data_IF_441413243201
#
_entry.id   IF_441413243201
#
_cell.length_a   1.000
_cell.length_b   1.000
_cell.length_c   1.000
_cell.angle_alpha   90.00
_cell.angle_beta   90.00
_cell.angle_gamma   90.00
#
_symmetry.space_group_name_H-M   'P 1'
#
loop_
_entity.id
_entity.type
_entity.pdbx_description
1 polymer ?
#
# COMPACT_ATOMS: atom_id res chain seq x y z
N UNK A 1 -34.22 -25.52 24.25
CA UNK A 1 -33.33 -24.93 24.94
C UNK A 1 -32.40 -24.88 24.46
N UNK A 2 -31.93 -24.44 22.78
CA UNK A 2 -31.45 -23.65 21.76
C UNK A 2 -31.56 -22.18 22.11
N UNK A 3 -33.11 -21.58 21.90
CA UNK A 3 -33.31 -20.52 21.92
C UNK A 3 -33.20 -19.61 23.54
N UNK A 4 -33.08 -19.94 24.25
CA UNK A 4 -32.57 -19.58 25.27
C UNK A 4 -31.03 -19.01 25.78
N UNK A 5 -30.11 -19.64 24.69
CA UNK A 5 -28.30 -19.43 24.49
C UNK A 5 -28.09 -18.21 23.62
N UNK A 6 -29.20 -18.01 22.79
CA UNK A 6 -29.21 -17.11 21.85
C UNK A 6 -29.94 -15.55 22.66
N UNK A 7 -30.88 -15.64 23.25
CA UNK A 7 -31.32 -14.38 23.95
C UNK A 7 -30.36 -14.20 25.05
N UNK A 8 -29.72 -15.02 25.68
CA UNK A 8 -28.86 -14.74 26.69
C UNK A 8 -27.12 -14.00 25.99
N UNK A 9 -27.12 -14.55 24.58
CA UNK A 9 -26.01 -13.77 23.98
C UNK A 9 -26.45 -12.31 23.42
N UNK A 10 -27.28 -12.29 23.18
CA UNK A 10 -28.03 -10.74 22.34
C UNK A 10 -28.17 -10.11 23.71
N UNK A 11 -28.87 -10.31 24.83
CA UNK A 11 -29.01 -9.69 26.36
C UNK A 11 -27.39 -9.39 26.61
N UNK A 12 -26.40 -10.29 26.41
CA UNK A 12 -24.67 -9.66 26.98
C UNK A 12 -24.31 -8.62 26.02
N UNK A 13 -24.75 -8.82 24.59
CA UNK A 13 -23.92 -7.88 23.38
C UNK A 13 -24.99 -6.14 23.78
N UNK A 14 -25.93 -6.25 24.63
CA UNK A 14 -26.62 -5.16 24.68
C UNK A 14 -26.06 -4.20 25.92
N UNK A 15 -26.05 -5.17 26.57
CA UNK A 15 -25.19 -4.68 28.11
C UNK A 15 -23.98 -4.10 27.63
N UNK A 16 -22.90 -4.45 27.03
CA UNK A 16 -22.10 -4.07 26.55
C UNK A 16 -21.84 -2.71 26.26
N UNK A 17 -22.60 -2.32 25.13
CA UNK A 17 -23.11 -1.57 24.19
C UNK A 17 -23.56 -0.13 25.06
N UNK A 18 -24.11 -0.61 26.10
CA UNK A 18 -24.68 0.89 27.18
C UNK A 18 -24.09 1.25 28.27
N UNK A 19 -22.65 0.42 27.94
CA UNK A 19 -21.81 1.39 29.20
C UNK A 19 -21.14 2.45 28.83
N UNK A 20 -21.25 3.67 29.65
CA UNK A 20 -20.33 4.51 30.01
C UNK A 20 -19.22 4.62 29.95
N UNK A 21 -18.97 5.54 28.60
CA UNK A 21 -17.22 5.61 28.28
C UNK A 21 -16.30 6.30 29.42
N UNK A 22 -17.00 6.71 30.91
CA UNK A 22 -15.98 7.33 31.09
C UNK A 22 -15.86 6.53 32.33
N UNK A 23 -14.47 5.97 33.17
CA UNK A 23 -14.23 5.66 34.43
C UNK A 23 -14.38 4.33 34.30
N UNK A 24 -12.78 3.51 34.07
CA UNK A 24 -12.77 2.11 33.64
C UNK A 24 -12.49 1.18 34.93
N UNK A 25 -12.10 2.38 36.26
CA UNK A 25 -11.67 1.67 37.88
C UNK A 25 -12.65 0.65 38.04
N UNK A 26 -14.17 0.33 37.48
CA UNK A 26 -15.28 0.22 38.30
C UNK A 26 -15.97 -1.28 37.78
N UNK A 27 -15.02 -1.59 36.34
CA UNK A 27 -15.48 -2.71 36.22
C UNK A 27 -15.27 -4.17 36.59
N UNK A 28 -16.37 -4.82 36.96
CA UNK A 28 -15.91 -6.50 37.55
C UNK A 28 -15.23 -7.22 36.57
N UNK A 29 -13.97 -7.48 36.75
CA UNK A 29 -13.26 -8.13 35.88
C UNK A 29 -13.88 -9.71 35.77
N UNK A 30 -14.65 -10.56 36.07
CA UNK A 30 -15.19 -11.86 35.65
C UNK A 30 -15.88 -11.69 34.25
N UNK A 31 -16.36 -10.47 34.00
CA UNK A 31 -17.62 -10.33 32.84
C UNK A 31 -16.84 -10.21 31.57
N UNK A 32 -15.46 -9.12 31.51
CA UNK A 32 -14.77 -9.03 30.46
C UNK A 32 -13.25 -10.16 30.70
N UNK A 33 -12.85 -11.04 31.59
CA UNK A 33 -12.80 -12.46 31.69
C UNK A 33 -12.85 -13.52 30.22
N UNK A 34 -14.17 -13.78 30.08
CA UNK A 34 -14.54 -14.12 28.89
C UNK A 34 -14.30 -13.95 27.38
N UNK A 35 -14.43 -12.80 27.36
CA UNK A 35 -14.03 -11.99 26.46
C UNK A 35 -12.71 -11.88 26.27
N UNK A 36 -11.97 -11.67 26.82
CA UNK A 36 -10.65 -11.41 27.07
C UNK A 36 -9.97 -12.93 26.75
N UNK A 37 -11.06 -13.38 27.45
CA UNK A 37 -9.98 -15.28 27.20
C UNK A 37 -10.24 -15.75 25.55
N UNK A 38 -11.60 -15.36 25.04
CA UNK A 38 -11.72 -16.24 23.36
C UNK A 38 -11.14 -14.69 22.64
N UNK A 39 -10.80 -13.47 22.98
CA UNK A 39 -9.61 -12.69 22.11
C UNK A 39 -8.05 -12.88 22.80
N UNK A 40 -7.64 -13.65 23.63
CA UNK A 40 -6.66 -14.12 24.13
C UNK A 40 -5.68 -15.49 23.55
N UNK A 41 -7.34 -16.52 23.11
CA UNK A 41 -6.92 -17.44 21.91
C UNK A 41 -6.09 -17.07 21.22
N UNK A 42 -6.64 -15.97 20.33
CA UNK A 42 -5.88 -15.58 19.25
C UNK A 42 -4.80 -14.99 18.99
N UNK A 43 -5.29 -13.96 19.79
CA UNK A 43 -4.20 -12.94 19.99
C UNK A 43 -2.56 -13.73 20.70
N UNK A 44 -2.62 -14.86 20.95
CA UNK A 44 -1.87 -15.88 21.09
C UNK A 44 -1.54 -16.48 20.09
N UNK A 45 -2.45 -16.66 19.29
CA UNK A 45 -2.06 -17.54 17.81
C UNK A 45 -1.68 -16.43 17.01
N UNK A 46 -1.88 -15.55 17.19
CA UNK A 46 -1.22 -14.48 15.66
C UNK A 46 -0.02 -13.55 16.51
N UNK A 47 0.32 -13.83 17.58
CA UNK A 47 1.69 -13.39 18.48
C UNK A 47 2.32 -14.82 18.09
N UNK A 48 1.96 -15.58 18.34
CA UNK A 48 2.90 -17.07 17.54
C UNK A 48 3.23 -17.18 16.08
N UNK A 49 1.87 -17.07 15.12
CA UNK A 49 2.02 -16.49 13.63
C UNK A 49 3.21 -15.67 13.62
N UNK A 50 3.37 -14.22 14.31
CA UNK A 50 4.76 -13.67 13.93
C UNK A 50 5.97 -13.88 14.59
N UNK A 51 5.77 -14.86 15.51
CA UNK A 51 7.08 -14.99 15.93
C UNK A 51 7.92 -16.29 14.99
N UNK A 52 7.05 -17.19 14.60
CA UNK A 52 7.14 -18.20 13.54
C UNK A 52 7.50 -17.98 11.82
N UNK A 53 7.07 -16.64 11.70
CA UNK A 53 7.45 -16.10 10.19
C UNK A 53 8.99 -15.25 10.18
N UNK A 54 8.59 -14.39 11.59
CA UNK A 54 9.31 -13.24 11.55
C UNK A 54 10.31 -13.54 12.35
N UNK A 55 10.50 -14.64 13.51
CA UNK A 55 11.63 -14.63 14.24
C UNK A 55 12.75 -16.38 13.31
N UNK A 56 12.29 -16.65 11.75
CA UNK A 56 12.78 -17.36 11.26
C UNK A 56 12.77 -18.80 11.38
N UNK A 57 11.63 -19.14 12.10
CA UNK A 57 10.85 -20.49 12.47
C UNK A 57 10.68 -20.55 10.50
N UNK A 58 9.27 -20.31 9.37
CA UNK A 58 9.48 -20.60 8.43
C UNK A 58 9.15 -19.41 7.66
N UNK A 59 9.48 -20.00 6.24
CA UNK A 59 8.96 -18.79 5.64
C UNK A 59 7.20 -18.57 4.87
N UNK A 60 7.21 -17.78 4.58
CA UNK A 60 5.94 -17.52 3.91
C UNK A 60 5.65 -18.11 2.82
N UNK A 61 7.05 -18.63 1.98
CA UNK A 61 6.36 -19.57 0.99
C UNK A 61 6.59 -21.11 1.25
N UNK A 62 7.25 -21.12 2.07
CA UNK A 62 7.16 -22.58 2.54
C UNK A 62 5.59 -22.99 3.47
N UNK A 63 5.28 -21.78 4.03
CA UNK A 63 3.52 -22.28 4.52
C UNK A 63 2.72 -22.03 3.42
N UNK A 64 2.26 -21.47 2.44
CA UNK A 64 1.68 -21.42 0.87
C UNK A 64 2.41 -22.33 0.39
N UNK A 65 3.38 -23.64 0.53
CA UNK A 65 3.45 -24.76 -0.85
C UNK A 65 2.41 -25.17 -1.05
N UNK A 66 2.36 -25.19 -2.72
CA UNK A 66 1.60 -26.01 -3.60
C UNK A 66 -0.18 -24.96 -3.74
N UNK A 67 -0.41 -23.88 -2.72
CA UNK A 67 -1.05 -23.14 -3.17
C UNK A 67 -1.35 -22.87 -4.61
N UNK A 68 -2.49 -22.77 -5.31
CA UNK A 68 -2.99 -22.46 -6.81
C UNK A 68 -2.85 -20.95 -6.71
N UNK A 69 -2.57 -19.87 -7.88
CA UNK A 69 -2.91 -18.53 -8.20
C UNK A 69 -4.35 -18.63 -7.81
N UNK A 70 -5.00 -18.82 -8.42
CA UNK A 70 -6.79 -18.58 -7.61
C UNK A 70 -6.79 -18.99 -6.01
N UNK A 71 -6.10 -19.89 -5.45
CA UNK A 71 -6.75 -20.05 -4.39
C UNK A 71 -5.66 -18.63 -3.60
N UNK A 72 -4.35 -18.41 -4.11
CA UNK A 72 -3.60 -17.43 -3.04
C UNK A 72 -4.53 -16.12 -3.52
N UNK A 73 -4.72 -16.05 -4.83
CA UNK A 73 -6.04 -14.58 -4.89
C UNK A 73 -6.63 -14.51 -3.77
N UNK A 74 -7.59 -15.72 -3.36
CA UNK A 74 -8.60 -15.88 -2.39
C UNK A 74 -8.28 -15.67 -1.39
N UNK A 75 -6.93 -16.15 -1.10
CA UNK A 75 -6.46 -16.01 0.70
C UNK A 75 -6.11 -14.63 0.44
N UNK A 76 -5.83 -13.44 0.06
CA UNK A 76 -5.39 -12.10 -0.53
C UNK A 76 -6.21 -11.34 -0.10
N UNK A 77 -7.16 -11.72 -0.88
CA UNK A 77 -8.46 -11.21 -0.91
C UNK A 77 -9.26 -11.60 0.56
N UNK A 78 -8.84 -12.44 1.26
CA UNK A 78 -9.65 -13.02 2.87
C UNK A 78 -8.89 -11.85 3.68
N UNK A 79 -7.41 -11.97 3.50
CA UNK A 79 -6.34 -11.31 3.99
C UNK A 79 -6.88 -9.66 4.22
N UNK A 80 -6.70 -8.89 3.24
CA UNK A 80 -7.29 -7.91 2.63
C UNK A 80 -9.09 -7.37 3.42
N UNK A 81 -9.71 -8.49 3.74
CA UNK A 81 -10.81 -8.26 4.79
C UNK A 81 -12.25 -8.15 3.48
N UNK A 82 -11.89 -9.10 2.56
CA UNK A 82 -12.71 -8.91 1.66
C UNK A 82 -14.20 -9.67 1.91
N UNK A 83 -15.34 -9.23 1.72
CA UNK A 83 -16.58 -10.04 1.97
C UNK A 83 -16.68 -11.29 1.07
N UNK A 84 -16.75 -12.39 1.70
CA UNK A 84 -16.99 -14.10 0.84
C UNK A 84 -17.72 -13.77 -0.70
N UNK A 85 -18.82 -12.90 -0.48
CA UNK A 85 -19.51 -12.56 -1.85
C UNK A 85 -18.83 -12.16 -3.35
N UNK A 86 -17.37 -10.91 -2.26
CA UNK A 86 -16.41 -10.55 -3.26
C UNK A 86 -15.98 -11.33 -4.51
N UNK A 87 -15.50 -12.60 -3.82
CA UNK A 87 -15.04 -13.66 -4.25
C UNK A 87 -15.69 -15.00 -5.05
N UNK A 88 -15.41 -15.02 -6.21
CA UNK A 88 -16.18 -16.45 -6.72
C UNK A 88 -16.33 -17.47 -6.77
N UNK A 89 -17.20 -18.39 -6.33
CA UNK A 89 -17.58 -19.55 -4.86
C UNK A 89 -16.56 -20.39 -5.78
N UNK A 90 -16.60 -20.48 -6.86
CA UNK A 90 -15.60 -21.76 -7.19
C UNK A 90 -14.03 -21.48 -6.62
N UNK A 91 -13.75 -20.14 -7.27
CA UNK A 91 -12.19 -19.85 -6.58
C UNK A 91 -12.02 -19.66 -4.83
N UNK A 92 -13.15 -19.64 -4.25
CA UNK A 92 -13.18 -20.00 -2.84
C UNK A 92 -13.51 -21.41 -2.62
N UNK A 93 -14.35 -22.39 -3.25
CA UNK A 93 -13.62 -23.55 -2.92
C UNK A 93 -12.53 -23.93 -3.17
N UNK A 94 -12.04 -23.91 -4.28
CA UNK A 94 -10.57 -24.34 -4.49
C UNK A 94 -9.21 -23.63 -3.15
N UNK A 95 -9.60 -22.73 -2.75
CA UNK A 95 -9.01 -22.22 -1.63
C UNK A 95 -9.58 -22.69 -0.46
N UNK A 96 -10.47 -23.13 -0.32
CA UNK A 96 -11.42 -24.46 0.28
C UNK A 96 -10.95 -25.73 0.92
N UNK A 97 -10.45 -26.48 -0.72
CA UNK A 97 -10.29 -27.75 -0.84
C UNK A 97 -8.24 -27.56 -0.47
N UNK A 98 -7.96 -26.31 -1.04
CA UNK A 98 -6.05 -26.79 -0.72
C UNK A 98 -6.24 -25.91 1.13
N UNK A 99 -7.08 -25.65 1.71
CA UNK A 99 -6.84 -25.80 3.57
C UNK A 99 -7.46 -26.81 4.28
N UNK A 100 -7.90 -27.50 3.54
CA UNK A 100 -8.62 -28.89 4.20
C UNK A 100 -7.04 -30.13 3.95
N UNK A 101 -6.58 -29.83 2.77
CA UNK A 101 -5.27 -30.87 2.52
C UNK A 101 -3.96 -30.09 3.48
N UNK A 102 -3.88 -28.69 3.55
CA UNK A 102 -3.19 -28.07 3.81
C UNK A 102 -2.22 -28.60 5.81
N UNK A 103 -1.37 -28.26 5.89
CA UNK A 103 -0.89 -28.70 7.46
C UNK A 103 -0.49 -27.59 7.66
N UNK A 104 0.27 -26.53 7.53
CA UNK A 104 0.59 -25.54 7.65
C UNK A 104 0.27 -24.35 8.94
N UNK A 105 -1.11 -24.19 8.51
CA UNK A 105 -1.90 -23.50 9.51
C UNK A 105 -2.97 -24.86 10.72
N UNK A 106 -2.80 -23.68 11.58
CA UNK A 106 -3.40 -24.21 13.12
C UNK A 106 -5.39 -24.45 13.10
N UNK A 107 -5.51 -25.05 13.64
CA UNK A 107 -6.83 -25.49 13.80
C UNK A 107 -7.94 -24.76 13.89
N UNK A 108 -7.63 -23.68 14.26
CA UNK A 108 -8.34 -22.54 14.67
C UNK A 108 -8.46 -21.71 13.55
N UNK A 109 -7.54 -21.22 12.89
CA UNK A 109 -7.12 -20.40 12.05
C UNK A 109 -8.19 -21.16 10.52
N UNK A 110 -7.59 -22.38 10.28
CA UNK A 110 -8.68 -23.20 9.40
C UNK A 110 -9.85 -23.01 9.47
N UNK A 111 -10.51 -23.47 10.43
CA UNK A 111 -11.86 -23.44 10.89
C UNK A 111 -12.17 -21.57 10.62
N UNK A 112 -11.48 -20.65 11.11
CA UNK A 112 -12.57 -19.44 10.33
C UNK A 112 -12.06 -18.92 8.77
N UNK A 113 -11.25 -19.82 8.17
CA UNK A 113 -11.09 -19.77 6.58
C UNK A 113 -11.72 -20.16 5.82
N UNK A 114 -12.32 -21.89 6.56
CA UNK A 114 -13.50 -22.47 5.48
C UNK A 114 -14.98 -21.98 6.13
N UNK A 115 -15.05 -21.55 7.48
CA UNK A 115 -15.89 -20.52 7.47
C UNK A 115 -16.64 -19.35 6.88
N UNK A 116 -14.95 -18.67 6.31
CA UNK A 116 -15.79 -17.63 5.08
C UNK A 116 -15.93 -18.18 3.67
N UNK A 117 -15.00 -19.43 3.51
CA UNK A 117 -14.86 -19.77 1.80
C UNK A 117 -16.21 -20.82 2.26
N UNK A 118 -16.75 -20.85 2.87
CA UNK A 118 -17.75 -21.73 2.53
C UNK A 118 -18.75 -20.97 3.19
N UNK A 119 -19.21 -20.02 3.37
CA UNK A 119 -20.08 -18.96 4.11
C UNK A 119 -21.12 -18.19 2.82
N UNK A 120 -21.94 -17.66 3.68
CA UNK A 120 -22.83 -16.67 2.92
C UNK A 120 -22.21 -15.57 2.30
N UNK A 121 -22.69 -14.66 1.23
CA UNK A 121 -22.08 -13.57 0.98
C UNK A 121 -20.73 -12.54 1.15
N UNK A 122 -21.96 -12.64 2.79
CA UNK A 122 -21.87 -11.20 3.81
C UNK A 122 -20.63 -11.85 4.63
N UNK A 123 -20.31 -12.50 4.68
CA UNK A 123 -19.12 -13.32 5.79
C UNK A 123 -17.76 -12.95 5.47
N UNK A 124 -17.00 -12.18 6.86
CA UNK A 124 -15.65 -11.65 6.63
C UNK A 124 -15.02 -12.19 7.61
N UNK A 125 -14.24 -12.08 7.26
CA UNK A 125 -12.36 -12.90 8.39
C UNK A 125 -12.34 -11.57 9.92
N UNK A 126 -12.24 -12.35 11.22
CA UNK A 126 -12.05 -11.30 12.37
C UNK A 126 -10.66 -10.82 12.10
N UNK A 127 -10.59 -9.30 12.46
CA UNK A 127 -9.70 -7.82 12.50
C UNK A 127 -8.40 -9.03 12.55
N UNK A 128 -8.31 -9.74 13.70
CA UNK A 128 -7.14 -10.93 14.35
C UNK A 128 -6.29 -11.42 13.06
N UNK A 129 -7.49 -12.42 12.37
CA UNK A 129 -7.30 -13.25 11.34
C UNK A 129 -6.76 -12.23 10.27
N UNK A 130 -7.28 -11.97 9.64
CA UNK A 130 -7.11 -10.42 8.58
C UNK A 130 -5.36 -10.06 9.18
N UNK A 131 -4.90 -9.89 10.27
CA UNK A 131 -4.16 -9.17 10.74
C UNK A 131 -2.98 -10.79 10.60
N UNK A 132 -2.94 -11.84 10.95
CA UNK A 132 -2.23 -12.82 10.67
C UNK A 132 -2.01 -13.32 9.57
N UNK A 133 -3.24 -12.97 8.85
CA UNK A 133 -2.94 -13.68 7.08
C UNK A 133 -2.14 -12.26 6.17
N UNK A 134 -2.14 -11.29 6.88
CA UNK A 134 -1.42 -9.77 6.32
C UNK A 134 0.14 -10.07 5.58
N UNK A 135 0.61 -10.79 6.94
CA UNK A 135 1.99 -11.85 6.66
C UNK A 135 2.33 -12.56 5.49
N UNK A 136 1.14 -12.85 5.17
CA UNK A 136 0.78 -13.92 3.46
C UNK A 136 0.84 -12.83 2.25
N UNK A 137 0.58 -11.77 2.55
CA UNK A 137 -0.20 -10.81 1.40
C UNK A 137 1.08 -10.90 0.26
N UNK A 138 2.45 -10.52 0.50
CA UNK A 138 3.27 -10.03 -0.30
C UNK A 138 3.79 -12.14 -1.40
N UNK A 139 3.56 -13.05 -0.76
CA UNK A 139 3.67 -14.23 -1.14
C UNK A 139 2.19 -14.65 -1.85
N UNK A 140 0.80 -14.30 -1.76
CA UNK A 140 -0.07 -14.75 -2.31
C UNK A 140 -0.25 -13.69 -3.54
N UNK A 141 0.16 -12.17 -3.16
CA UNK A 141 0.44 -11.22 -4.48
C UNK A 141 0.85 -12.38 -5.67
N UNK A 142 2.61 -12.36 -5.21
CA UNK A 142 3.04 -12.54 -6.17
C UNK A 142 2.88 -14.09 -6.92
N UNK A 143 2.08 -14.92 -6.18
CA UNK A 143 1.26 -15.96 -6.52
C UNK A 143 0.43 -15.67 -7.06
N UNK A 144 -0.64 -15.23 -7.55
CA UNK A 144 -1.73 -14.50 -7.74
C UNK A 144 -1.42 -14.16 -9.45
N UNK A 145 -0.45 -12.77 -8.86
CA UNK A 145 0.26 -11.98 -10.15
C UNK A 145 0.80 -13.22 -11.38
N UNK A 146 1.30 -14.34 -11.34
CA UNK A 146 2.01 -15.28 -11.87
C UNK A 146 1.06 -16.26 -12.74
N UNK A 147 -0.03 -16.35 -12.36
CA UNK A 147 -1.50 -16.82 -12.87
C UNK A 147 -2.27 -15.05 -13.53
N UNK A 148 -1.58 -13.99 -13.96
CA UNK A 148 -2.34 -12.97 -14.27
C UNK A 148 -3.59 -12.30 -13.49
N UNK A 149 -3.70 -12.91 -12.03
CA UNK A 149 -4.62 -12.21 -11.04
C UNK A 149 -4.03 -11.27 -10.42
N UNK A 150 -4.85 -10.23 -10.20
CA UNK A 150 -4.62 -8.84 -9.42
C UNK A 150 -6.17 -9.34 -8.07
N UNK A 151 -5.45 -8.36 -7.24
CA UNK A 151 -6.75 -8.49 -5.91
C UNK A 151 -6.75 -7.25 -5.23
N UNK A 152 -7.78 -6.90 -4.83
CA UNK A 152 -8.37 -5.30 -4.62
C UNK A 152 -9.32 -5.79 -3.16
N UNK A 153 -10.01 -4.22 -2.58
CA UNK A 153 -10.91 -4.74 -1.81
C UNK A 153 -12.29 -5.41 -2.24
N UNK A 154 -12.69 -5.29 -3.87
CA UNK A 154 -13.60 -5.12 -4.44
C UNK A 154 -13.66 -6.62 -5.53
N UNK A 155 -12.79 -7.03 -5.05
CA UNK A 155 -12.57 -9.03 -5.54
C UNK A 155 -11.16 -9.16 -6.44
N UNK A 156 -11.23 -10.20 -7.09
CA UNK A 156 -10.17 -10.67 -7.98
C UNK A 156 -10.38 -10.32 -9.40
N UNK A 157 -9.07 -9.87 -9.98
CA UNK A 157 -9.09 -9.16 -11.28
C UNK A 157 -8.41 -9.81 -12.21
N UNK A 158 -8.68 -9.79 -13.46
CA UNK A 158 -7.73 -10.27 -14.80
C UNK A 158 -6.73 -9.21 -14.82
N UNK A 159 -5.52 -9.26 -14.81
CA UNK A 159 -4.22 -8.47 -15.17
C UNK A 159 -4.61 -7.38 -16.58
N UNK A 160 -5.02 -8.28 -17.67
CA UNK A 160 -5.77 -7.71 -18.85
C UNK A 160 -6.66 -6.18 -18.51
N UNK A 161 -7.49 -6.12 -17.52
CA UNK A 161 -8.26 -4.46 -17.12
C UNK A 161 -7.02 -3.67 -16.46
N UNK A 162 -6.16 -4.19 -15.97
CA UNK A 162 -5.16 -3.02 -15.83
C UNK A 162 -4.08 -2.71 -17.06
N UNK A 163 -4.13 -3.64 -17.71
CA UNK A 163 -3.56 -3.32 -19.18
C UNK A 163 -3.79 -2.03 -20.24
N UNK A 164 -6.04 -2.24 -19.71
CA UNK A 164 -6.44 -1.42 -20.45
C UNK A 164 -6.12 0.45 -19.98
N UNK A 165 -5.08 0.83 -19.08
CA UNK A 165 -4.55 1.85 -18.81
C UNK A 165 -3.75 2.44 -20.62
N UNK A 166 -3.76 3.75 -20.68
CA UNK A 166 -3.01 4.53 -21.72
C UNK A 166 -2.05 5.64 -20.96
N UNK A 167 -0.99 5.78 -21.68
CA UNK A 167 -0.27 6.41 -21.79
C UNK A 167 0.34 7.27 -22.93
N UNK A 168 1.51 8.53 -23.18
CA UNK A 168 1.70 8.86 -24.23
C UNK A 168 2.08 8.05 -24.71
N UNK A 169 2.34 8.20 -26.19
CA UNK A 169 3.46 7.64 -27.23
C UNK A 169 4.67 7.84 -26.33
N UNK A 170 6.02 7.89 -26.61
CA UNK A 170 7.40 7.90 -26.93
C UNK A 170 7.66 9.29 -27.27
N UNK A 171 7.22 9.79 -28.33
CA UNK A 171 7.08 10.73 -29.18
C UNK A 171 6.94 12.33 -28.73
N UNK A 172 5.77 11.97 -27.92
CA UNK A 172 4.77 12.90 -27.59
C UNK A 172 5.49 13.23 -25.96
N UNK A 173 5.60 11.88 -25.11
CA UNK A 173 6.59 11.79 -23.94
C UNK A 173 7.43 12.93 -23.89
N UNK A 174 8.82 12.30 -24.76
CA UNK A 174 9.85 13.49 -25.21
C UNK A 174 9.25 14.68 -25.54
N UNK A 175 8.59 15.17 -26.48
CA UNK A 175 8.00 16.68 -26.57
C UNK A 175 7.67 16.91 -25.56
N UNK A 176 6.74 16.67 -24.49
CA UNK A 176 6.02 17.01 -23.29
C UNK A 176 7.57 17.40 -22.31
N UNK A 177 8.27 16.45 -22.29
CA UNK A 177 9.43 16.41 -21.17
C UNK A 177 10.35 17.78 -21.53
N UNK A 178 10.37 17.87 -23.25
CA UNK A 178 11.23 19.36 -23.62
C UNK A 178 10.48 20.81 -23.41
N UNK A 179 8.93 20.33 -23.19
CA UNK A 179 7.86 21.70 -22.94
C UNK A 179 8.40 21.82 -21.35
N UNK A 180 8.61 20.89 -20.48
CA UNK A 180 8.21 20.65 -18.42
C UNK A 180 9.79 21.87 -18.86
N UNK A 181 10.83 21.02 -19.40
CA UNK A 181 12.03 21.47 -18.97
C UNK A 181 12.68 23.17 -19.51
N UNK A 182 11.80 23.39 -20.61
CA UNK A 182 11.64 25.10 -21.05
C UNK A 182 11.10 26.05 -20.28
N UNK A 183 11.76 27.32 -20.13
CA UNK A 183 11.08 28.65 -19.56
C UNK A 183 9.78 28.62 -19.52
N UNK A 184 8.60 28.26 -20.13
CA UNK A 184 7.26 28.37 -19.53
C UNK A 184 7.28 27.05 -19.35
N UNK A 185 7.57 25.94 -19.37
CA UNK A 185 7.36 24.96 -18.34
C UNK A 185 7.80 24.73 -16.85
N UNK A 186 9.00 25.52 -16.56
CA UNK A 186 9.26 25.87 -15.38
C UNK A 186 8.87 26.93 -14.43
N UNK A 187 8.02 27.86 -14.96
CA UNK A 187 7.00 28.91 -14.18
C UNK A 187 5.84 28.00 -14.65
N UNK A 188 5.50 27.23 -14.89
CA UNK A 188 3.97 26.68 -14.37
C UNK A 188 3.73 26.18 -13.03
N UNK A 189 2.55 26.89 -12.66
CA UNK A 189 1.78 26.27 -10.89
C UNK A 189 2.58 24.58 -11.10
N UNK A 190 2.82 24.33 -9.87
CA UNK A 190 3.29 22.87 -9.30
C UNK A 190 2.56 21.86 -9.39
N UNK A 191 1.18 21.86 -9.57
CA UNK A 191 0.18 21.15 -9.69
C UNK A 191 0.42 20.91 -11.06
N UNK A 192 0.31 21.57 -12.34
CA UNK A 192 0.25 21.53 -13.49
C UNK A 192 1.56 20.87 -14.08
N UNK A 193 2.63 21.38 -13.17
CA UNK A 193 3.94 20.84 -13.21
C UNK A 193 4.05 19.32 -13.35
N UNK A 194 3.66 18.95 -12.07
CA UNK A 194 3.52 17.54 -11.64
C UNK A 194 2.68 16.58 -12.76
N UNK A 195 1.69 17.36 -12.86
CA UNK A 195 0.42 16.52 -13.51
C UNK A 195 1.05 16.25 -14.78
N UNK A 196 1.65 17.31 -15.33
CA UNK A 196 2.37 16.86 -16.86
C UNK A 196 3.98 16.05 -16.75
N UNK A 197 4.62 15.98 -15.85
CA UNK A 197 5.86 15.10 -15.31
C UNK A 197 5.50 13.91 -15.55
N UNK A 198 4.24 13.61 -14.61
CA UNK A 198 3.84 12.32 -14.45
C UNK A 198 3.79 11.63 -15.81
N UNK A 199 2.85 12.39 -16.49
CA UNK A 199 2.54 12.16 -18.17
C UNK A 199 3.40 12.12 -19.08
N UNK A 200 4.33 12.84 -19.16
CA UNK A 200 5.67 12.97 -19.44
C UNK A 200 6.55 11.81 -19.15
N UNK A 201 6.66 11.11 -17.88
CA UNK A 201 7.22 9.93 -17.81
C UNK A 201 7.01 8.54 -18.03
N UNK A 202 5.33 8.54 -18.90
CA UNK A 202 5.01 7.24 -19.11
C UNK A 202 3.88 7.12 -17.65
N UNK A 203 3.37 7.70 -16.94
CA UNK A 203 2.52 7.42 -15.80
C UNK A 203 1.40 7.14 -16.14
N UNK A 204 0.37 6.68 -15.53
CA UNK A 204 -1.56 6.70 -15.69
C UNK A 204 -1.82 7.81 -14.78
N UNK A 205 -3.18 8.07 -15.85
CA UNK A 205 -4.02 9.14 -15.26
C UNK A 205 -4.25 8.94 -14.10
N UNK A 206 -4.78 8.09 -13.23
CA UNK A 206 -5.11 6.87 -12.30
C UNK A 206 -4.04 7.44 -10.79
N UNK A 207 -3.08 7.69 -10.97
CA UNK A 207 -2.17 8.07 -10.15
C UNK A 207 -1.87 9.07 -9.90
N UNK A 208 -2.56 9.92 -10.48
CA UNK A 208 -2.47 11.51 -9.75
C UNK A 208 -3.81 11.82 -9.22
N UNK A 209 -3.74 12.47 -8.07
CA UNK A 209 -5.02 13.07 -7.01
C UNK A 209 -5.62 13.47 -8.02
N UNK A 210 -7.37 13.28 -7.89
CA UNK A 210 -8.44 13.71 -8.40
C UNK A 210 -8.28 15.29 -8.62
N UNK A 211 -8.48 15.74 -8.05
CA UNK A 211 -8.25 17.55 -8.19
C UNK A 211 -6.88 17.79 -8.99
N UNK A 212 -6.06 16.90 -9.32
CA UNK A 212 -4.76 17.71 -10.11
C UNK A 212 -5.13 17.30 -11.80
N UNK A 213 -6.06 16.14 -11.38
CA UNK A 213 -6.11 15.97 -12.59
C UNK A 213 -7.78 16.76 -13.29
N UNK A 214 -8.30 17.42 -12.47
CA UNK A 214 -9.19 18.43 -12.50
C UNK A 214 -9.03 19.49 -12.82
N UNK A 215 -7.64 20.19 -12.11
CA UNK A 215 -7.40 21.33 -12.49
C UNK A 215 -6.69 21.35 -14.03
N UNK A 216 -5.80 20.09 -14.65
CA UNK A 216 -5.33 19.71 -15.39
C UNK A 216 -6.10 19.88 -16.87
N UNK A 217 -7.17 19.72 -16.34
CA UNK A 217 -8.22 19.26 -17.61
C UNK A 217 -8.92 21.41 -17.71
N UNK A 218 -9.16 21.81 -16.45
CA UNK A 218 -9.15 23.33 -16.72
C UNK A 218 -8.25 23.90 -17.59
N UNK A 219 -6.87 23.53 -16.77
CA UNK A 219 -5.59 24.31 -17.83
C UNK A 219 -5.74 24.06 -19.41
N UNK A 220 -6.12 22.69 -19.39
CA UNK A 220 -5.79 22.63 -20.91
C UNK A 220 -6.92 23.16 -21.77
N UNK A 221 -7.96 23.35 -21.53
CA UNK A 221 -9.05 23.93 -21.72
C UNK A 221 -8.71 25.35 -21.65
N UNK A 222 -8.21 25.99 -21.00
CA UNK A 222 -8.10 26.73 -20.92
C UNK A 222 -7.15 28.12 -22.14
N UNK A 223 -7.43 29.19 -22.20
CA UNK A 223 -6.92 30.25 -22.84
C UNK A 223 -5.06 30.39 -22.88
N UNK A 224 -4.90 30.14 -21.27
CA UNK A 224 -3.49 30.09 -20.67
C UNK A 224 -2.48 28.95 -21.18
N UNK A 225 -3.19 28.07 -21.46
CA UNK A 225 -2.50 26.67 -21.95
C UNK A 225 -1.28 27.11 -23.06
N UNK A 226 -0.01 27.02 -23.30
CA UNK A 226 0.61 27.11 -24.18
C UNK A 226 1.03 25.87 -24.90
N UNK A 227 0.75 24.75 -24.52
CA UNK A 227 0.87 23.63 -25.08
C UNK A 227 0.67 23.60 -26.95
N UNK A 228 0.96 22.62 -27.83
CA UNK A 228 0.76 22.45 -29.05
C UNK A 228 -0.33 21.82 -29.14
N UNK A 229 -1.45 22.04 -30.39
CA UNK A 229 -2.87 21.80 -30.57
C UNK A 229 -2.78 19.86 -30.45
N UNK A 230 -1.64 20.02 -30.86
CA UNK A 230 -1.82 18.00 -30.64
C UNK A 230 -1.40 17.48 -29.20
N UNK A 231 -0.34 18.27 -28.80
CA UNK A 231 0.17 17.55 -26.91
C UNK A 231 -1.85 18.08 -26.79
N UNK A 232 -1.93 19.04 -26.68
CA UNK A 232 -3.26 19.23 -25.91
C UNK A 232 -4.12 18.31 -25.73
N UNK A 233 -4.81 18.01 -27.46
CA UNK A 233 -5.66 16.31 -27.63
C UNK A 233 -4.93 15.17 -26.69
N UNK A 234 -3.56 14.97 -27.24
CA UNK A 234 -3.40 13.98 -26.34
C UNK A 234 -3.34 13.40 -24.86
N UNK A 235 -2.57 14.51 -24.05
CA UNK A 235 -3.11 14.78 -22.75
C UNK A 235 -4.69 15.05 -22.25
N UNK A 236 -5.04 15.12 -22.58
CA UNK A 236 -6.42 15.03 -22.73
C UNK A 236 -7.37 14.13 -22.86
N UNK A 237 -7.08 12.97 -23.88
CA UNK A 237 -7.41 11.79 -24.24
C UNK A 237 -6.68 10.71 -23.07
N UNK A 238 -5.45 11.21 -22.54
CA UNK A 238 -5.17 10.11 -21.69
C UNK A 238 -5.39 10.63 -20.23
N UNK A 239 -6.03 11.69 -19.92
CA UNK A 239 -6.72 12.15 -18.51
C UNK A 239 -8.33 11.56 -18.95
N UNK A 240 -8.68 11.16 -19.87
CA UNK A 240 -9.78 10.68 -19.91
C UNK A 240 -9.82 8.67 -20.38
N UNK A 241 -8.74 8.27 -20.44
CA UNK A 241 -7.99 6.23 -20.45
C UNK A 241 -8.25 6.34 -21.62
N UNK A 242 -8.38 7.11 -22.78
CA UNK A 242 -8.58 7.04 -23.83
C UNK A 242 -7.19 6.69 -25.09
N UNK A 243 -7.20 5.14 -25.98
CA UNK A 243 -6.15 5.50 -26.67
C UNK A 243 -6.97 6.55 -28.19
N UNK A 244 -6.33 7.45 -28.12
CA UNK A 244 -6.50 7.99 -29.90
C UNK A 244 -4.94 8.41 -30.04
N UNK A 245 -4.91 9.88 -30.90
CA UNK A 245 -3.53 9.77 -31.41
C UNK A 245 -3.10 10.40 -30.44
N UNK A 246 -1.63 9.89 -30.47
CA UNK A 246 -0.33 10.37 -29.30
C UNK A 246 -0.67 9.82 -28.11
N UNK A 247 -1.36 8.78 -27.70
CA UNK A 247 -1.45 8.30 -26.46
C UNK A 247 -1.63 6.67 -26.83
N UNK A 248 -1.45 5.28 -26.39
CA UNK A 248 -1.44 3.99 -26.77
C UNK A 248 -1.80 3.71 -25.59
N UNK A 249 -2.22 1.99 -25.62
CA UNK A 249 -2.55 1.51 -24.32
C UNK A 249 -0.83 0.85 -23.57
N UNK A 250 -1.06 0.65 -22.30
CA UNK A 250 0.13 0.07 -21.65
C UNK A 250 0.32 -1.69 -22.15
N UNK A 251 1.41 -1.66 -22.67
CA UNK A 251 1.47 -3.52 -22.81
C UNK A 251 1.20 -4.25 -22.16
N UNK A 252 1.75 -5.35 -22.14
CA UNK A 252 2.00 -6.31 -20.68
C UNK A 252 2.33 -5.68 -19.72
N UNK A 253 1.55 -5.89 -18.50
CA UNK A 253 2.48 -5.51 -17.18
C UNK A 253 3.40 -6.56 -16.53
N UNK A 254 4.76 -6.20 -15.81
CA UNK A 254 5.33 -6.94 -15.71
C UNK A 254 5.21 -7.97 -14.40
N UNK A 255 5.18 -9.40 -14.02
CA UNK A 255 4.44 -9.77 -12.85
C UNK A 255 4.76 -9.28 -11.75
N UNK A 256 5.84 -8.17 -11.23
CA UNK A 256 6.34 -7.07 -10.07
C UNK A 256 5.70 -6.19 -10.25
N UNK A 257 4.82 -5.19 -11.12
CA UNK A 257 3.98 -4.36 -11.29
C UNK A 257 2.76 -4.89 -11.07
N UNK A 258 1.89 -6.07 -11.14
CA UNK A 258 1.06 -6.77 -10.61
C UNK A 258 0.69 -7.02 -9.50
N UNK A 259 1.85 -7.14 -8.71
CA UNK A 259 2.52 -7.70 -7.35
C UNK A 259 2.17 -6.36 -6.50
N UNK A 260 2.87 -5.42 -6.99
CA UNK A 260 3.01 -4.07 -6.71
C UNK A 260 1.56 -3.80 -6.27
N UNK A 261 0.34 -3.84 -7.27
CA UNK A 261 -1.16 -3.37 -7.69
C UNK A 261 -1.19 -4.30 -6.64
N UNK A 262 -1.28 -4.78 -6.28
CA UNK A 262 -2.35 -6.12 -4.91
C UNK A 262 -2.02 -6.06 -3.93
N UNK A 263 -0.61 -6.08 -3.51
CA UNK A 263 0.07 -5.16 -1.97
C UNK A 263 -0.45 -3.74 -1.90
N UNK A 264 0.04 -3.11 -2.82
CA UNK A 264 -0.36 -1.85 -2.62
C UNK A 264 -2.04 -1.08 -2.28
N UNK A 265 -3.26 -2.20 -2.61
CA UNK A 265 -4.52 -2.34 -2.54
C UNK A 265 -4.51 -3.08 -1.11
N UNK A 266 -3.54 -3.79 -0.35
CA UNK A 266 -3.75 -4.30 0.59
C UNK A 266 -3.17 -3.35 1.74
N UNK A 267 -2.19 -2.07 1.32
CA UNK A 267 -1.52 -1.38 2.27
C UNK A 267 -3.11 -0.25 2.36
N UNK A 268 -3.08 0.12 1.12
CA UNK A 268 -4.17 1.38 1.25
C UNK A 268 -5.36 1.10 2.25
N UNK A 269 -5.67 -0.23 1.94
CA UNK A 269 -6.58 -0.76 2.84
C UNK A 269 -6.54 -0.89 4.30
N UNK A 270 -5.32 -0.77 4.59
CA UNK A 270 -5.31 -0.37 6.24
C UNK A 270 -4.59 0.94 6.54
N UNK A 271 -5.20 1.86 5.52
CA UNK A 271 -5.14 3.14 5.83
C UNK A 271 -6.47 3.62 5.97
N UNK A 272 -7.34 4.88 6.73
CA UNK A 272 -8.62 4.79 6.57
C UNK A 272 -8.49 6.41 6.51
N UNK A 273 -9.38 6.92 5.64
CA UNK A 273 -9.25 8.49 4.86
C UNK A 273 -8.49 9.28 5.10
N UNK A 274 -8.06 9.66 6.65
CA UNK A 274 -7.69 10.63 7.07
C UNK A 274 -6.31 10.20 7.17
N UNK A 275 -5.97 9.46 6.65
CA UNK A 275 -4.42 8.41 6.87
C UNK A 275 -4.01 7.82 8.79
N UNK A 276 -5.13 7.45 9.25
CA UNK A 276 -5.25 6.44 10.46
C UNK A 276 -4.71 5.19 10.01
N UNK A 277 -4.30 4.45 10.87
CA UNK A 277 -3.80 2.83 11.06
C UNK A 277 -5.58 2.27 11.13
N UNK A 278 -5.68 1.37 10.01
CA UNK A 278 -7.47 0.65 10.55
C UNK A 278 -6.74 -0.76 11.33
N UNK A 279 -7.71 -0.95 12.42
CA UNK A 279 -8.26 -2.19 13.79
C UNK A 279 -7.34 -2.88 12.62
N UNK A 280 -7.25 -3.75 12.00
CA UNK A 280 -6.10 -5.14 11.49
C UNK A 280 -4.98 -4.48 11.22
N UNK A 281 -4.17 -3.29 10.62
CA UNK A 281 -2.45 -2.73 10.97
C UNK A 281 -2.45 -3.29 12.45
N UNK A 282 -3.07 -2.18 13.17
CA UNK A 282 -2.83 -1.55 14.66
C UNK A 282 -3.26 -3.43 15.12
N UNK A 283 -3.84 -4.04 15.23
CA UNK A 283 -3.37 -5.64 15.39
C UNK A 283 -2.45 -6.51 15.09
N UNK A 284 -1.84 -6.49 14.12
CA UNK A 284 -0.88 -6.96 13.61
C UNK A 284 0.48 -6.19 14.42
N UNK A 285 0.32 -4.42 14.70
CA UNK A 285 1.44 -3.47 15.14
C UNK A 285 1.85 -4.37 16.49
N UNK A 286 0.49 -4.54 17.21
CA UNK A 286 0.41 -4.84 18.39
C UNK A 286 0.90 -6.54 18.91
N UNK A 287 0.59 -7.22 18.18
CA UNK A 287 1.30 -8.54 18.02
C UNK A 287 2.93 -8.68 18.07
N UNK A 288 3.32 -7.89 17.08
CA UNK A 288 4.64 -7.42 17.06
C UNK A 288 5.23 -7.06 18.20
N UNK A 289 4.79 -5.83 18.83
CA UNK A 289 5.53 -5.49 20.02
C UNK A 289 5.95 -6.47 21.23
N UNK A 290 4.35 -7.47 21.22
CA UNK A 290 4.16 -8.24 22.10
C UNK A 290 5.17 -9.63 22.00
N UNK A 291 5.32 -9.77 20.33
CA UNK A 291 6.93 -10.93 20.31
C UNK A 291 7.70 -10.36 21.00
N UNK A 292 8.95 -11.79 20.66
CA UNK A 292 10.12 -11.69 20.91
C UNK A 292 10.88 -11.18 20.20
N UNK A 293 10.82 -10.96 18.96
CA UNK A 293 10.98 -10.52 17.88
C UNK A 293 11.03 -8.97 17.60
N UNK A 294 10.64 -8.11 18.96
CA UNK A 294 10.16 -6.72 18.82
C UNK A 294 11.60 -6.32 20.38
N UNK A 295 12.20 -7.26 20.94
CA UNK A 295 13.15 -6.98 22.26
C UNK A 295 14.15 -5.95 22.38
N UNK A 296 14.87 -5.49 20.74
CA UNK A 296 15.50 -4.60 20.42
C UNK A 296 15.28 -3.20 19.90
N UNK A 297 14.38 -2.41 19.88
CA UNK A 297 13.38 -1.92 19.27
C UNK A 297 14.00 -0.48 20.33
N UNK A 298 14.52 0.32 19.43
CA UNK A 298 14.39 1.84 20.04
C UNK A 298 13.08 2.81 20.63
N UNK A 299 13.71 3.19 21.22
CA UNK A 299 12.20 3.97 22.51
C UNK A 299 11.18 4.97 21.72
N UNK A 300 12.12 5.85 20.81
CA UNK A 300 11.48 6.66 19.84
C UNK A 300 10.76 6.05 18.44
N UNK A 301 10.89 4.92 18.38
CA UNK A 301 10.65 3.97 17.62
C UNK A 301 9.40 3.27 17.95
N UNK A 302 9.37 2.71 19.24
CA UNK A 302 8.11 2.23 19.98
C UNK A 302 7.35 3.04 20.12
N UNK A 303 7.86 4.47 20.54
CA UNK A 303 6.72 5.79 20.76
C UNK A 303 5.62 5.58 19.36
N UNK A 304 6.39 5.37 18.56
CA UNK A 304 5.22 5.77 17.16
C UNK A 304 5.04 4.58 17.13
N UNK A 305 5.38 2.97 17.22
CA UNK A 305 4.35 2.06 17.37
C UNK A 305 3.26 2.20 17.99
N UNK A 306 3.16 2.38 19.27
CA UNK A 306 2.31 2.58 20.10
C UNK A 306 1.13 3.97 19.62
N UNK A 307 1.63 5.24 19.21
CA UNK A 307 1.23 5.86 18.63
C UNK A 307 0.02 5.24 17.37
N UNK A 308 0.62 4.81 16.74
CA UNK A 308 -0.03 3.87 15.42
C UNK A 308 -1.43 3.34 16.08
N UNK A 309 -0.94 2.10 17.18
CA UNK A 309 -2.16 1.54 17.41
C UNK A 309 -3.11 1.93 18.35
N UNK A 310 -2.92 3.43 19.04
CA UNK A 310 -3.60 4.28 19.21
C UNK A 310 -4.59 4.77 18.33
N UNK A 311 -4.07 4.86 17.06
CA UNK A 311 -4.99 5.04 15.83
C UNK A 311 -4.52 6.85 16.06
N UNK A 312 -3.27 7.03 15.88
CA UNK A 312 -2.81 8.33 15.32
C UNK A 312 -2.08 8.54 14.08
N UNK A 313 -2.79 9.59 13.95
CA UNK A 313 -1.93 10.22 12.73
C UNK A 313 -0.42 10.59 12.60
N UNK A 314 -0.04 10.74 11.47
CA UNK A 314 1.74 10.85 11.65
C UNK A 314 1.90 12.31 11.54
N UNK A 315 0.95 13.52 11.12
CA UNK A 315 1.19 14.70 11.56
C UNK A 315 0.85 15.06 13.08
N UNK A 316 0.59 14.20 13.72
CA UNK A 316 0.36 14.15 14.96
C UNK A 316 1.78 13.81 16.23
N UNK A 317 2.45 13.38 15.47
CA UNK A 317 4.38 12.70 15.80
C UNK A 317 5.21 13.57 15.51
N UNK A 318 6.11 13.87 16.40
CA UNK A 318 7.12 14.77 16.24
C UNK A 318 7.76 14.51 15.10
N UNK A 319 8.65 15.32 14.32
CA UNK A 319 9.11 15.16 13.19
C UNK A 319 10.17 14.03 13.55
N UNK A 320 11.06 14.38 14.49
CA UNK A 320 11.62 13.63 14.94
C UNK A 320 12.20 12.26 15.39
N UNK A 321 10.49 11.76 16.41
CA UNK A 321 9.97 10.75 16.06
C UNK A 321 9.81 9.80 14.61
N UNK A 322 9.39 10.35 13.45
CA UNK A 322 8.75 10.49 12.61
C UNK A 322 10.02 9.33 11.56
N UNK A 323 11.27 10.31 11.86
CA UNK A 323 12.40 10.67 11.07
C UNK A 323 13.10 8.99 11.77
N UNK A 324 13.09 8.77 12.93
CA UNK A 324 13.80 7.40 14.15
C UNK A 324 12.90 6.04 13.02
N UNK A 325 11.46 6.00 12.78
CA UNK A 325 10.78 5.21 12.36
C UNK A 325 11.32 5.06 10.74
N UNK A 326 11.47 6.18 10.21
CA UNK A 326 12.21 6.07 8.51
C UNK A 326 13.06 5.71 8.47
N UNK A 327 13.94 5.72 9.22
CA UNK A 327 15.46 5.14 9.49
C UNK A 327 15.72 3.83 9.96
N UNK A 328 15.06 3.65 11.06
CA UNK A 328 14.63 2.45 11.88
C UNK A 328 14.16 1.31 10.32
N UNK A 329 12.88 1.63 10.23
CA UNK A 329 12.15 0.81 8.68
C UNK A 329 13.19 0.73 7.59
N UNK A 330 14.17 1.76 7.41
CA UNK A 330 14.98 1.36 5.91
C UNK A 330 16.14 0.68 6.29
N UNK A 331 16.89 0.51 7.92
CA UNK A 331 17.62 -0.68 8.06
C UNK A 331 17.78 -1.88 7.74
N UNK A 332 18.72 -2.42 8.05
CA UNK A 332 18.68 -3.73 8.44
C UNK A 332 18.21 -4.46 10.08
N UNK A 333 17.98 -3.67 10.50
CA UNK A 333 17.60 -3.91 11.80
C UNK A 333 15.99 -3.96 12.25
N UNK A 334 15.28 -3.31 11.22
CA UNK A 334 13.87 -3.51 11.34
C UNK A 334 13.40 -5.54 10.70
N UNK A 335 12.81 -6.13 12.06
CA UNK A 335 12.14 -6.91 11.57
C UNK A 335 10.94 -7.15 11.66
N UNK A 336 10.11 -6.26 11.22
CA UNK A 336 8.99 -6.59 10.46
C UNK A 336 8.64 -6.79 9.49
N UNK A 337 7.52 -7.30 8.74
CA UNK A 337 7.00 -7.78 7.70
C UNK A 337 6.66 -6.79 6.74
N UNK A 338 7.44 -7.24 5.41
CA UNK A 338 7.35 -6.31 4.73
C UNK A 338 6.44 -4.89 3.85
N UNK A 339 5.37 -6.03 4.15
CA UNK A 339 3.57 -5.29 4.13
C UNK A 339 3.16 -4.40 5.09
N UNK A 340 3.83 -4.22 6.58
CA UNK A 340 3.51 -3.94 7.44
C UNK A 340 4.39 -2.77 7.51
N UNK A 341 5.80 -3.07 7.18
CA UNK A 341 6.53 -1.86 6.70
C UNK A 341 6.34 -0.68 5.49
N UNK A 342 6.13 -1.48 4.63
CA UNK A 342 5.15 -0.68 3.48
C UNK A 342 4.25 0.08 4.14
N UNK A 343 3.11 -0.35 4.77
CA UNK A 343 2.30 0.50 5.80
C UNK A 343 2.60 1.25 6.50
N UNK A 344 3.60 1.23 7.53
CA UNK A 344 4.11 2.64 8.23
C UNK A 344 4.88 3.43 7.05
N UNK A 345 5.35 3.01 6.05
CA UNK A 345 5.98 4.24 5.06
C UNK A 345 4.70 4.86 4.14
N UNK A 346 3.56 4.27 3.69
CA UNK A 346 2.58 5.27 3.68
C UNK A 346 2.17 5.71 4.60
N UNK A 347 1.85 5.61 5.72
CA UNK A 347 1.50 6.32 7.22
C UNK A 347 2.19 7.72 6.91
N UNK A 348 3.76 7.12 6.81
CA UNK A 348 4.34 8.23 7.10
C UNK A 348 4.15 9.62 5.67
N UNK A 349 4.04 9.61 4.62
CA UNK A 349 3.42 10.22 3.66
C UNK A 349 2.59 11.05 3.87
N UNK A 350 1.26 10.71 4.66
CA UNK A 350 0.45 11.31 5.26
C UNK A 350 0.94 12.48 6.40
N UNK A 351 2.03 12.65 6.54
CA UNK A 351 2.92 13.75 7.02
C UNK A 351 3.17 15.05 6.08
N UNK A 352 3.71 14.13 5.00
CA UNK A 352 4.09 15.32 3.49
C UNK A 352 3.49 16.86 3.44
N UNK A 353 4.26 17.17 3.55
CA UNK A 353 3.56 18.78 2.69
C UNK A 353 4.24 18.80 1.35
N UNK A 354 3.82 19.83 0.56
CA UNK A 354 4.05 20.22 -0.68
C UNK A 354 5.71 20.73 -0.64
N UNK A 355 6.44 19.90 -1.16
CA UNK A 355 8.07 20.56 -1.09
C UNK A 355 8.59 20.04 -2.52
N UNK A 356 9.27 20.69 -3.22
CA UNK A 356 10.41 20.61 -4.58
C UNK A 356 11.52 20.12 -3.79
N UNK A 357 11.69 19.38 -5.00
CA UNK A 357 13.03 18.68 -4.74
C UNK A 357 13.61 18.64 -5.57
N UNK A 358 15.02 19.70 -5.22
CA UNK A 358 16.71 19.96 -5.84
C UNK A 358 17.07 18.62 -5.99
N UNK A 359 17.47 17.55 -7.28
CA UNK A 359 17.67 17.17 -7.52
C UNK A 359 19.26 17.00 -8.35
N UNK A 360 20.60 16.64 -7.53
CA UNK A 360 21.42 17.19 -8.38
C UNK A 360 21.63 16.19 -9.99
N UNK A 361 21.83 17.15 -10.99
CA UNK A 361 21.83 16.65 -12.20
C UNK A 361 22.98 15.65 -12.80
N UNK A 362 23.63 14.66 -11.79
CA UNK A 362 24.51 13.56 -12.03
C UNK A 362 23.48 12.44 -11.75
N UNK A 363 22.65 12.70 -10.33
CA UNK A 363 21.52 11.71 -10.04
C UNK A 363 20.20 11.51 -10.78
N UNK A 364 20.10 12.82 -11.35
CA UNK A 364 19.10 12.65 -12.86
C UNK A 364 19.27 11.89 -14.05
N UNK A 365 20.64 11.73 -13.94
CA UNK A 365 20.52 10.85 -15.62
C UNK A 365 21.04 9.36 -14.68
N UNK A 366 21.15 9.02 -13.85
CA UNK A 366 21.69 7.94 -13.16
C UNK A 366 20.00 7.27 -13.10
N UNK A 367 19.42 8.34 -12.44
CA UNK A 367 17.60 7.78 -11.76
C UNK A 367 17.07 7.52 -13.02
N UNK A 368 17.63 8.50 -14.14
CA UNK A 368 16.77 8.17 -15.57
C UNK A 368 16.81 6.96 -16.08
N UNK A 369 18.18 6.37 -16.25
CA UNK A 369 18.50 4.61 -16.69
C UNK A 369 18.19 4.06 -15.57
N UNK A 370 18.20 4.19 -14.57
CA UNK A 370 17.79 3.32 -13.53
C UNK A 370 16.20 2.97 -14.09
N UNK A 371 15.35 4.39 -14.41
CA UNK A 371 13.80 4.36 -14.13
C UNK A 371 13.33 3.45 -15.58
N UNK A 372 14.19 3.40 -16.91
CA UNK A 372 13.92 2.94 -18.04
C UNK A 372 14.66 1.71 -18.53
N UNK A 373 15.91 0.79 -17.45
CA UNK A 373 15.95 -0.03 -17.44
C UNK A 373 15.11 -1.18 -16.54
N UNK A 374 15.62 -0.68 -15.20
CA UNK A 374 15.29 -1.66 -14.31
C UNK A 374 13.53 -1.64 -13.89
N UNK A 375 12.93 -0.44 -13.69
CA UNK A 375 11.61 0.11 -13.29
C UNK A 375 10.84 -0.73 -14.08
N UNK A 376 11.19 -0.15 -15.59
CA UNK A 376 10.05 0.11 -16.11
C UNK A 376 9.89 -1.81 -16.82
N UNK A 377 11.17 -2.60 -16.66
CA UNK A 377 11.13 -4.01 -17.12
C UNK A 377 10.79 -4.78 -15.84
N UNK A 378 10.55 -4.84 -14.78
CA UNK A 378 10.39 -4.98 -13.61
C UNK A 378 9.27 -4.64 -12.71
N UNK A 379 8.35 -3.86 -13.17
CA UNK A 379 6.74 -3.01 -12.18
C UNK A 379 6.17 -2.09 -13.10
N UNK A 380 6.94 -1.99 -14.87
CA UNK A 380 5.90 -1.55 -15.30
C UNK A 380 5.92 -0.03 -16.12
N UNK A 381 5.04 0.65 -16.77
CA UNK A 381 4.86 2.07 -16.70
C UNK A 381 4.38 2.56 -15.64
N UNK A 382 3.14 2.49 -15.00
CA UNK A 382 2.78 3.18 -13.56
C UNK A 382 4.11 3.65 -12.59
N UNK A 383 4.26 2.78 -11.90
CA UNK A 383 5.41 3.44 -11.06
C UNK A 383 6.68 3.79 -11.72
N UNK A 384 6.91 3.00 -12.89
CA UNK A 384 7.92 4.18 -13.50
C UNK A 384 8.12 5.91 -13.64
N UNK A 385 5.91 6.11 -14.37
CA UNK A 385 5.42 7.36 -14.15
C UNK A 385 5.67 7.89 -12.75
N UNK A 386 5.11 7.14 -12.04
CA UNK A 386 4.97 7.54 -10.50
C UNK A 386 6.72 8.63 -9.89
N UNK A 387 7.68 7.58 -10.38
CA UNK A 387 9.00 7.88 -9.64
C UNK A 387 9.73 9.32 -10.95
N UNK A 388 9.34 8.83 -12.06
CA UNK A 388 9.68 10.82 -13.08
C UNK A 388 8.89 11.63 -12.52
N UNK A 389 8.02 11.40 -11.56
CA UNK A 389 7.31 12.26 -10.46
C UNK A 389 8.95 12.53 -9.66
N UNK A 390 9.23 12.16 -9.18
CA UNK A 390 10.31 12.55 -8.22
C UNK A 390 11.85 13.09 -9.25
N UNK A 391 12.06 12.60 -10.09
CA UNK A 391 12.66 12.99 -11.06
C UNK A 391 12.81 13.91 -11.34
N UNK A 392 11.55 14.86 -11.79
CA UNK A 392 11.52 16.15 -11.79
C UNK A 392 10.71 17.20 -10.85
N UNK A 393 11.22 17.02 -9.48
CA UNK A 393 11.06 17.64 -8.68
C UNK A 393 10.34 17.35 -7.93
N UNK A 394 9.16 17.05 -8.22
CA UNK A 394 7.95 17.23 -7.58
C UNK A 394 7.72 16.93 -6.36
N UNK A 395 6.52 17.27 -5.49
CA UNK A 395 6.19 16.02 -4.55
C UNK A 395 5.26 15.28 -4.27
N UNK A 396 5.22 14.27 -3.47
CA UNK A 396 5.07 13.02 -3.59
C UNK A 396 2.80 13.12 -3.30
N UNK A 397 2.98 14.36 -2.92
CA UNK A 397 1.34 14.95 -2.53
C UNK A 397 0.84 14.94 -3.71
N UNK A 398 1.17 15.04 -4.79
CA UNK A 398 0.79 15.10 -6.52
C UNK A 398 -0.11 13.63 -6.72
N UNK A 399 0.11 12.37 -5.95
CA UNK A 399 0.34 11.49 -6.37
C UNK A 399 -1.21 11.06 -5.46
N UNK A 400 -1.93 10.12 -6.06
CA UNK A 400 -3.11 9.11 -5.62
C UNK A 400 -2.45 8.29 -4.24
N UNK A 401 -3.37 8.34 -3.27
CA UNK A 401 -2.98 7.16 -2.48
C UNK A 401 -2.62 5.78 -2.61
N UNK A 402 -3.46 5.48 -4.01
CA UNK A 402 -2.99 3.91 -4.25
C UNK A 402 -1.64 3.96 -4.55
N UNK A 403 -1.16 4.78 -5.90
CA UNK A 403 0.07 4.92 -6.05
C UNK A 403 1.68 5.16 -5.32
N UNK A 404 0.97 5.71 -4.12
CA UNK A 404 1.86 5.65 -3.21
C UNK A 404 2.06 4.34 -2.16
N UNK A 405 0.87 3.44 -2.43
CA UNK A 405 0.89 2.57 -1.46
C UNK A 405 1.60 1.45 -2.31
N UNK A 406 1.03 1.38 -3.45
CA UNK A 406 2.29 1.12 -4.77
C UNK A 406 3.73 0.97 -4.68
N UNK A 407 3.63 2.43 -4.30
CA UNK A 407 5.13 2.41 -3.83
C UNK A 407 5.63 2.18 -2.65
N UNK A 408 5.14 2.56 -1.22
CA UNK A 408 5.14 2.07 -0.42
C UNK A 408 5.63 0.39 -0.45
N UNK A 409 5.24 -0.41 -1.02
CA UNK A 409 5.20 -1.84 -1.23
C UNK A 409 6.32 -2.73 -1.71
N UNK A 410 6.62 -1.81 -2.45
CA UNK A 410 8.16 -1.93 -3.12
C UNK A 410 9.17 -1.20 -2.30
N UNK A 411 9.51 -0.44 -1.43
CA UNK A 411 9.84 0.32 -0.75
C UNK A 411 10.54 -1.07 0.22
N UNK A 412 9.30 -1.73 1.18
CA UNK A 412 8.79 -2.50 2.15
C UNK A 412 9.46 -3.44 1.49
N UNK A 413 9.78 -3.70 0.54
CA UNK A 413 9.96 -5.18 0.17
C UNK A 413 8.88 -6.51 -0.07
N UNK A 414 7.89 -5.47 -0.61
CA UNK A 414 6.54 -6.92 -0.35
C UNK A 414 6.97 -7.51 -1.82
N UNK A 415 7.46 -6.37 -2.97
CA UNK A 415 7.81 -6.63 -4.90
C UNK A 415 9.01 -7.14 -4.66
N UNK A 416 9.34 -8.34 -5.61
CA UNK A 416 10.62 -8.84 -5.48
C UNK A 416 11.49 -8.06 -6.22
N UNK A 417 12.21 -7.25 -6.54
CA UNK A 417 12.85 -6.12 -6.89
C UNK A 417 13.94 -5.64 -6.16
N UNK A 418 15.06 -5.62 -6.95
CA UNK A 418 16.65 -5.21 -6.35
C UNK A 418 16.88 -3.89 -7.33
N UNK A 419 16.43 -3.07 -6.01
CA UNK A 419 16.82 -1.45 -6.00
C UNK A 419 17.87 -1.29 -5.00
N UNK A 420 18.58 -0.50 -6.03
CA UNK A 420 19.89 0.05 -4.82
C UNK A 420 20.14 0.34 -4.40
N UNK A 421 21.13 0.07 -2.63
CA UNK A 421 20.68 0.87 -1.38
C UNK A 421 20.43 2.64 -1.53
N UNK A 422 21.37 3.13 -2.48
CA UNK A 422 21.37 4.55 -2.31
C UNK A 422 20.09 5.02 -3.13
N UNK A 423 19.15 4.64 -4.28
CA UNK A 423 17.80 5.01 -4.82
C UNK A 423 16.78 4.60 -4.42
N UNK A 424 17.28 3.42 -3.15
CA UNK A 424 16.15 2.75 -2.00
C UNK A 424 15.83 4.33 -0.82
N UNK A 425 16.97 4.35 -0.11
CA UNK A 425 16.54 5.82 0.32
C UNK A 425 16.44 7.04 -0.20
N UNK A 426 16.72 7.28 -1.17
CA UNK A 426 16.23 8.43 -1.57
C UNK A 426 15.03 8.33 -1.85
N UNK A 427 14.37 7.19 -2.20
CA UNK A 427 12.69 7.15 -2.64
C UNK A 427 11.49 7.08 -1.08
N UNK A 428 12.11 6.47 -0.23
CA UNK A 428 11.76 7.01 1.18
C UNK A 428 11.63 8.02 1.66
N UNK A 429 13.10 8.58 1.53
CA UNK A 429 13.15 10.46 1.87
C UNK A 429 12.22 11.14 1.09
N UNK A 430 11.90 10.81 -0.16
CA UNK A 430 10.65 11.48 -0.79
C UNK A 430 9.18 11.00 -0.47
N UNK A 431 9.11 9.98 -0.40
CA UNK A 431 7.47 9.41 -0.01
C UNK A 431 7.37 9.67 1.54
N UNK A 432 8.22 9.92 2.31
CA UNK A 432 8.10 9.92 4.11
C UNK A 432 8.37 11.25 4.54
N UNK A 433 9.20 12.23 3.84
CA UNK A 433 9.52 13.38 3.83
C UNK A 433 10.48 13.17 4.97
N UNK A 434 10.83 12.75 5.51
CA UNK A 434 12.14 11.86 6.35
C UNK A 434 13.33 11.95 5.90
N UNK A 435 14.28 12.46 6.97
CA UNK A 435 15.94 12.32 6.45
C UNK A 435 16.44 11.16 6.88
N UNK A 436 17.13 10.67 6.50
CA UNK A 436 17.63 9.13 6.64
C UNK A 436 19.17 9.32 6.07
N UNK A 437 19.86 8.86 7.24
CA UNK A 437 21.35 8.82 6.77
C UNK A 437 21.80 7.99 5.63
N UNK A 438 22.85 8.69 4.96
CA UNK A 438 23.11 8.09 3.56
C UNK A 438 22.43 7.85 2.28
N UNK A 439 21.16 8.34 2.61
CA UNK A 439 20.30 9.14 1.18
C UNK A 439 21.40 10.27 0.60
N UNK A 440 20.85 10.27 -0.97
CA UNK A 440 21.34 11.18 -1.71
C UNK A 440 20.71 12.39 -1.10
N UNK A 441 21.20 13.62 -1.44
CA UNK A 441 20.89 14.97 -0.33
C UNK A 441 20.15 15.42 -1.26
N UNK A 442 18.43 15.42 -1.15
CA UNK A 442 17.59 16.36 -0.96
C UNK A 442 17.36 17.40 -0.54
N UNK A 443 17.52 18.60 -1.45
CA UNK A 443 17.62 19.80 -0.67
C UNK A 443 16.23 20.27 -0.72
N UNK A 444 15.59 21.05 -0.12
CA UNK A 444 13.76 21.45 -0.46
C UNK A 444 14.02 22.45 -1.53
N UNK A 445 13.46 22.30 -2.41
CA UNK A 445 13.58 23.93 -3.29
C UNK A 445 13.19 25.24 -2.61
N UNK A 446 14.07 25.99 -3.45
CA UNK A 446 13.73 27.29 -2.80
C UNK A 446 12.25 27.84 -3.60
N UNK A 447 11.44 27.83 -2.92
CA UNK A 447 10.01 28.30 -2.65
C UNK A 447 10.32 29.88 -3.10
N UNK A 448 10.16 30.75 -4.04
CA UNK A 448 10.01 32.00 -3.42
C UNK A 448 8.62 32.27 -2.76
N UNK A 449 8.47 32.43 -1.55
CA UNK A 449 7.79 33.31 -0.77
C UNK A 449 7.39 34.44 -2.09
N UNK A 450 6.59 34.37 -2.35
CA UNK A 450 5.89 36.13 -2.97
C UNK A 450 4.01 35.70 -3.11
#
# INVERSE_FOLDING_TARGET
>A
MRSSKLLLLAGLANYVLALPTKDTKDLDPRTLGLAVEILSEFGKDLTTIVEDILGGGKSSTSVLAGISARAAAALNGGALGCKAGAIDADIRAELAAWIRAHAGFEASLKTELLAWCEGEASATLSTEVCAGLSLFVPTCAKTAAAGDLYVTIDGIFDVTTLEAGVVLSSSFQSSLSAFISGSVGLELDANLRAGLSLCAGGGVHADLHADLAAALKVWLNGSSCSLSAELKVAILAWLEGKIETGVVAIGSIPTGGVTAVSVGASISAWIEGEGALTATAQAYISAFLESSVSADIEADVQAVLEACIAGKLATSVSADARAALAVWLSGSSCSLGAELKAALYLWLSFSVTEVSIDISTSLITELEAFLTGTIEASLGSSLRGTLWLLLSGESIVYLSVEARAELAAVLGGAVDIEISSSFNLLIIEWLTGCSIPGAPTITPGSGSTT
#
